data_IF_510739303492
#
_entry.id   IF_510739303492
#
_cell.length_a   1.000
_cell.length_b   1.000
_cell.length_c   1.000
_cell.angle_alpha   90.00
_cell.angle_beta   90.00
_cell.angle_gamma   90.00
#
_symmetry.space_group_name_H-M   'P 1'
#
loop_
_entity.id
_entity.type
_entity.pdbx_description
1 polymer ?
#
# COMPACT_ATOMS: atom_id res chain seq x y z
N UNK A 1 -13.43 8.77 -4.70
CA UNK A 1 -13.80 8.13 -4.81
C UNK A 1 -12.53 6.90 -4.20
N UNK A 2 -11.11 7.36 -4.25
CA UNK A 2 -9.62 6.56 -3.64
C UNK A 2 -9.54 6.77 -2.52
N UNK A 3 -9.77 7.59 -1.48
CA UNK A 3 -9.43 7.34 -0.14
C UNK A 3 -10.33 6.17 0.24
N UNK A 4 -11.49 5.97 -0.09
CA UNK A 4 -12.26 4.58 0.58
C UNK A 4 -11.44 3.33 0.07
N UNK A 5 -11.11 3.20 -0.74
CA UNK A 5 -10.87 1.74 -1.81
C UNK A 5 -9.44 1.68 -1.10
N UNK A 6 -8.25 3.09 -0.72
CA UNK A 6 -7.00 2.62 -0.43
C UNK A 6 -7.15 2.25 1.17
N UNK A 7 -8.56 2.72 1.84
CA UNK A 7 -8.28 2.07 3.50
C UNK A 7 -9.01 0.78 3.52
N UNK A 8 -10.01 0.16 2.56
CA UNK A 8 -10.77 -1.06 2.03
C UNK A 8 -9.38 -2.13 1.77
N UNK A 9 -8.68 -1.47 0.84
CA UNK A 9 -7.02 -1.89 0.17
C UNK A 9 -6.34 -2.48 1.97
N UNK A 10 -6.18 -1.41 2.72
CA UNK A 10 -5.55 -1.59 4.18
C UNK A 10 -6.18 -2.62 4.95
N UNK A 11 -7.39 -2.71 4.87
CA UNK A 11 -8.46 -2.85 6.20
C UNK A 11 -8.19 -4.67 5.59
N UNK A 12 -7.35 -5.38 4.68
CA UNK A 12 -7.52 -6.76 4.63
C UNK A 12 -6.41 -7.35 5.16
N UNK A 13 -5.74 -6.70 6.37
CA UNK A 13 -5.04 -6.98 7.61
C UNK A 13 -5.50 -7.29 8.59
N UNK A 14 -6.45 -6.78 8.74
CA UNK A 14 -7.54 -6.81 9.79
C UNK A 14 -8.12 -8.12 10.13
N UNK A 15 -8.17 -8.98 8.89
CA UNK A 15 -9.31 -10.20 8.55
C UNK A 15 -8.77 -11.09 9.61
N UNK A 16 -9.77 -11.89 10.80
CA UNK A 16 -9.59 -12.50 12.02
C UNK A 16 -8.32 -13.58 11.24
N UNK A 17 -8.31 -14.40 9.94
CA UNK A 17 -7.26 -14.72 9.07
C UNK A 17 -6.06 -14.07 8.88
N UNK A 18 -5.78 -13.08 8.44
CA UNK A 18 -5.06 -12.63 8.22
C UNK A 18 -4.02 -11.73 9.03
N UNK A 19 -4.85 -11.38 10.17
CA UNK A 19 -4.04 -10.93 11.21
C UNK A 19 -3.02 -11.33 12.20
N UNK A 20 -3.45 -12.95 12.70
CA UNK A 20 -2.62 -14.15 13.06
C UNK A 20 -1.22 -14.61 12.39
N UNK A 21 -2.06 -14.47 10.87
CA UNK A 21 -0.05 -15.00 9.88
C UNK A 21 0.25 -13.95 9.55
N UNK A 22 -0.04 -12.70 9.27
CA UNK A 22 0.71 -11.41 9.07
C UNK A 22 1.64 -11.42 10.42
N UNK A 23 1.07 -11.62 11.60
CA UNK A 23 1.77 -11.48 12.94
C UNK A 23 2.91 -12.29 13.26
N UNK A 24 2.41 -13.75 12.69
CA UNK A 24 3.27 -14.91 12.80
C UNK A 24 4.54 -15.12 11.88
N UNK A 25 4.05 -14.12 10.54
CA UNK A 25 5.11 -13.93 9.57
C UNK A 25 5.97 -12.70 9.97
N UNK A 26 5.93 -11.91 10.29
CA UNK A 26 6.37 -10.74 11.35
C UNK A 26 6.93 -10.70 11.53
N UNK A 27 6.72 -11.93 12.70
CA UNK A 27 7.71 -11.95 14.34
C UNK A 27 8.69 -12.90 13.72
N UNK A 28 8.30 -13.98 13.13
CA UNK A 28 8.97 -15.29 12.79
C UNK A 28 9.94 -14.57 11.93
N UNK A 29 10.11 -13.51 10.88
CA UNK A 29 10.94 -12.99 10.17
C UNK A 29 11.67 -12.38 10.84
N UNK A 30 10.98 -11.41 12.02
CA UNK A 30 12.45 -10.82 12.49
C UNK A 30 13.18 -11.65 13.67
N UNK A 31 12.82 -12.53 13.79
CA UNK A 31 13.66 -13.72 14.95
C UNK A 31 14.56 -14.57 13.88
N UNK A 32 14.60 -14.52 12.71
CA UNK A 32 15.68 -15.64 11.72
C UNK A 32 16.61 -14.16 11.77
N UNK A 33 16.92 -12.97 11.76
CA UNK A 33 18.18 -12.44 11.37
C UNK A 33 18.41 -12.06 12.90
N UNK A 34 19.73 -12.39 12.98
CA UNK A 34 20.72 -12.45 13.98
C UNK A 34 20.74 -11.13 14.45
N UNK A 35 20.74 -10.32 15.77
CA UNK A 35 21.10 -9.04 16.44
C UNK A 35 19.93 -7.81 16.14
N UNK A 36 18.98 -8.30 15.55
CA UNK A 36 17.50 -7.53 15.55
C UNK A 36 16.39 -8.18 16.19
N UNK A 37 15.94 -6.70 16.63
CA UNK A 37 14.92 -7.00 17.74
C UNK A 37 13.32 -7.20 16.95
N UNK A 38 13.16 -8.41 17.55
CA UNK A 38 11.84 -9.26 16.99
C UNK A 38 10.59 -8.29 17.88
N UNK A 39 10.75 -7.35 18.91
CA UNK A 39 9.97 -6.29 18.95
C UNK A 39 9.84 -5.30 18.01
N UNK A 40 10.92 -4.41 17.64
CA UNK A 40 11.03 -3.48 16.50
C UNK A 40 10.89 -3.87 15.04
N UNK A 41 11.48 -4.82 14.95
CA UNK A 41 11.71 -5.34 13.41
C UNK A 41 10.17 -5.96 12.57
N UNK A 42 9.47 -6.87 13.80
CA UNK A 42 8.62 -7.54 13.65
C UNK A 42 7.18 -7.22 13.69
N UNK A 43 7.06 -5.90 15.12
CA UNK A 43 6.03 -5.04 14.93
C UNK A 43 5.76 -4.15 13.34
N UNK A 44 6.99 -3.66 13.29
CA UNK A 44 7.88 -3.30 12.00
C UNK A 44 7.27 -3.85 10.77
N UNK A 45 7.21 -4.84 10.36
CA UNK A 45 6.77 -5.72 9.50
C UNK A 45 5.16 -6.06 9.52
N UNK A 46 4.67 -6.16 10.33
CA UNK A 46 3.48 -5.78 11.01
C UNK A 46 2.72 -4.68 10.30
N UNK A 47 3.16 -3.61 10.63
CA UNK A 47 2.63 -2.28 10.07
C UNK A 47 2.93 -1.95 8.80
N UNK A 48 4.16 -2.32 8.28
CA UNK A 48 4.42 -2.04 6.65
C UNK A 48 3.29 -2.98 6.23
N UNK A 49 3.25 -4.33 6.62
CA UNK A 49 2.51 -4.97 6.09
C UNK A 49 0.34 -4.18 5.50
N UNK A 50 0.46 -3.40 6.48
CA UNK A 50 -1.25 -2.62 6.49
C UNK A 50 -0.78 -1.49 5.71
N UNK A 51 0.10 -0.73 5.64
CA UNK A 51 0.00 0.53 4.97
C UNK A 51 0.52 0.65 3.80
N UNK A 52 1.51 -0.66 3.25
CA UNK A 52 1.76 -0.30 2.17
C UNK A 52 0.45 -0.82 1.01
N UNK A 53 -0.44 -1.39 1.29
CA UNK A 53 -1.57 -1.52 0.37
C UNK A 53 -2.13 -0.29 0.03
N UNK A 54 -2.23 0.81 1.59
CA UNK A 54 -2.89 1.55 1.21
C UNK A 54 -2.20 2.87 0.28
N UNK A 55 -1.10 2.78 0.74
CA UNK A 55 0.33 3.55 -0.02
C UNK A 55 0.24 3.60 -1.44
N UNK A 56 0.19 2.03 -1.81
CA UNK A 56 0.18 1.55 -2.93
C UNK A 56 -1.20 2.03 -4.08
N UNK A 57 -2.04 2.46 -3.61
CA UNK A 57 -3.47 2.77 -4.15
C UNK A 57 -3.39 3.95 -4.13
N UNK A 58 -2.75 4.86 -3.11
CA UNK A 58 -2.82 6.01 -2.97
C UNK A 58 -1.70 6.79 -4.05
N UNK A 59 -0.84 5.88 -4.32
CA UNK A 59 0.37 6.15 -5.15
C UNK A 59 -0.10 5.83 -6.95
N UNK A 60 -0.74 4.66 -6.88
CA UNK A 60 -1.53 4.63 -8.51
C UNK A 60 -2.57 5.72 -8.97
N UNK A 61 -3.36 6.10 -7.83
CA UNK A 61 -4.10 7.39 -8.37
C UNK A 61 -3.67 8.05 -8.84
N UNK A 62 -2.32 8.49 -8.14
CA UNK A 62 -1.63 10.45 -8.66
C UNK A 62 -0.99 9.67 -9.50
N UNK A 63 -0.63 8.42 -10.07
CA UNK A 63 -0.14 8.29 -10.90
C UNK A 63 -1.14 8.20 -12.66
N UNK A 64 -2.05 7.51 -12.25
CA UNK A 64 -3.21 7.38 -13.46
C UNK A 64 -3.62 9.22 -13.54
N UNK A 65 -3.94 10.04 -12.58
CA UNK A 65 -4.72 11.14 -12.86
C UNK A 65 -3.40 12.10 -13.47
N UNK A 66 -1.97 11.74 -13.79
CA UNK A 66 -1.07 12.52 -13.97
C UNK A 66 -1.17 12.00 -15.88
N UNK A 67 -1.48 11.28 -16.17
CA UNK A 67 -1.41 10.24 -17.20
C UNK A 67 -2.22 10.71 -17.99
N UNK A 68 -3.89 10.71 -17.15
CA UNK A 68 -5.22 10.98 -17.51
C UNK A 68 -5.08 12.26 -18.19
N UNK A 69 -4.69 13.52 -17.44
CA UNK A 69 -4.27 14.86 -17.24
C UNK A 69 -3.50 15.20 -18.89
N UNK A 70 -2.37 14.52 -19.00
CA UNK A 70 -1.35 14.27 -20.51
C UNK A 70 -2.44 13.90 -21.51
N UNK A 71 -3.11 13.19 -21.63
CA UNK A 71 -3.99 12.69 -22.83
C UNK A 71 -4.72 14.04 -22.75
N UNK A 72 -5.08 14.38 -21.84
CA UNK A 72 -6.72 14.90 -22.25
C UNK A 72 -6.20 16.47 -22.84
N UNK A 73 -5.14 17.04 -22.40
CA UNK A 73 -4.20 18.39 -22.89
C UNK A 73 -3.53 18.02 -23.74
N UNK A 74 -3.35 16.93 -24.83
CA UNK A 74 -3.01 16.48 -26.01
C UNK A 74 -4.11 16.75 -26.78
N UNK A 75 -5.22 15.96 -26.40
CA UNK A 75 -6.48 16.04 -27.39
C UNK A 75 -7.14 17.43 -27.52
N UNK A 76 -6.57 18.39 -26.31
CA UNK A 76 -7.43 19.45 -26.47
C UNK A 76 -6.73 20.07 -27.74
N UNK A 77 -5.14 20.04 -27.86
CA UNK A 77 -4.81 20.97 -28.29
C UNK A 77 -4.48 20.60 -30.17
N UNK A 78 -4.92 19.19 -30.42
CA UNK A 78 -5.58 18.72 -31.26
C UNK A 78 -6.86 19.15 -31.94
N UNK A 79 -7.73 19.14 -30.79
CA UNK A 79 -9.08 20.29 -31.34
C UNK A 79 -9.26 21.75 -32.06
N UNK A 80 -7.49 22.36 -31.39
CA UNK A 80 -7.85 23.63 -31.64
C UNK A 80 -7.08 24.25 -32.57
N UNK A 81 -6.87 23.39 -33.55
CA UNK A 81 -5.93 23.08 -35.02
C UNK A 81 -7.28 22.85 -35.82
#
# INVERSE_FOLDING_TARGET
LIVPLAYDSGGVTTSTVTVPLVAALGLGLAETVPGRSALLDGFGLIAFASLFPMMTVMAYAKFSERSAKKQNRILAKSLRR
#
